data_IF_873524361110
#
_entry.id   IF_873524361110
#
_cell.length_a   1.000
_cell.length_b   1.000
_cell.length_c   1.000
_cell.angle_alpha   90.00
_cell.angle_beta   90.00
_cell.angle_gamma   90.00
#
_symmetry.space_group_name_H-M   'P 1'
#
loop_
_entity.id
_entity.type
_entity.pdbx_description
1 polymer ?
#
# COMPACT_ATOMS: atom_id res chain seq x y z
N UNK A 1 21.50 -14.50 -5.82
CA UNK A 1 20.64 -13.36 -5.72
C UNK A 1 19.60 -13.27 -6.81
N UNK A 2 18.28 -12.81 -6.68
CA UNK A 2 17.90 -12.40 -7.26
C UNK A 2 17.45 -11.07 -8.31
N UNK A 3 17.82 -10.94 -9.57
CA UNK A 3 18.14 -9.72 -9.94
C UNK A 3 16.99 -9.63 -10.49
N UNK A 4 15.96 -9.82 -9.84
CA UNK A 4 14.73 -9.15 -9.72
C UNK A 4 14.56 -7.50 -10.07
N UNK A 5 14.26 -7.22 -11.37
CA UNK A 5 14.13 -5.44 -11.62
C UNK A 5 13.39 -4.83 -11.03
N UNK A 6 13.09 -3.89 -10.17
CA UNK A 6 11.88 -3.30 -10.05
C UNK A 6 12.15 -1.96 -10.50
N UNK A 7 10.79 -1.33 -10.89
CA UNK A 7 9.99 -0.23 -11.82
C UNK A 7 9.84 0.27 -10.33
N UNK A 8 10.04 1.38 -10.36
CA UNK A 8 8.99 2.59 -10.08
C UNK A 8 7.71 2.87 -10.06
N UNK A 9 6.68 2.59 -9.43
CA UNK A 9 5.18 2.79 -10.02
C UNK A 9 5.45 3.76 -11.09
N UNK A 10 5.64 5.03 -10.76
CA UNK A 10 5.24 6.05 -11.20
C UNK A 10 5.77 6.03 -12.64
N UNK A 11 6.71 5.44 -12.66
CA UNK A 11 7.33 4.77 -14.42
C UNK A 11 6.55 3.20 -15.10
N UNK A 12 6.00 2.75 -14.14
CA UNK A 12 5.27 1.90 -14.91
C UNK A 12 3.85 2.60 -16.15
N UNK A 13 4.26 2.07 -17.54
CA UNK A 13 3.53 2.32 -18.35
C UNK A 13 1.78 1.75 -18.31
N UNK A 14 1.87 0.58 -17.99
CA UNK A 14 1.01 -0.56 -17.71
C UNK A 14 0.54 -1.10 -16.58
N UNK A 15 0.01 -0.62 -15.54
CA UNK A 15 0.16 -1.47 -14.09
C UNK A 15 -1.32 -2.35 -13.66
N UNK A 16 -0.27 -3.38 -13.87
CA UNK A 16 -1.30 -4.89 -13.84
C UNK A 16 -2.59 -4.64 -12.75
N UNK A 17 -3.57 -5.15 -13.65
CA UNK A 17 -5.12 -5.04 -12.27
C UNK A 17 -4.86 -6.47 -11.55
N UNK A 18 -5.12 -5.67 -10.17
CA UNK A 18 -5.14 -7.29 -9.53
C UNK A 18 -6.41 -7.33 -8.48
N UNK A 19 -7.06 -7.06 -9.43
CA UNK A 19 -8.54 -7.64 -9.07
C UNK A 19 -8.31 -9.12 -8.98
N UNK A 20 -9.07 -10.01 -7.77
CA UNK A 20 -9.06 -11.09 -8.00
C UNK A 20 -7.58 -11.98 -7.60
N UNK A 21 -6.71 -10.87 -7.24
CA UNK A 21 -5.15 -11.04 -7.00
C UNK A 21 -5.13 -11.66 -5.65
N UNK A 22 -4.66 -12.97 -5.21
CA UNK A 22 -4.08 -13.15 -4.10
C UNK A 22 -3.28 -12.51 -3.42
N UNK A 23 -2.83 -12.05 -2.17
CA UNK A 23 -1.71 -11.78 -1.57
C UNK A 23 -1.32 -13.24 -0.76
N UNK A 24 -0.07 -13.58 -1.21
CA UNK A 24 0.24 -14.77 -0.77
C UNK A 24 1.48 -14.29 0.39
N UNK A 25 2.20 -13.23 0.21
CA UNK A 25 3.06 -13.37 0.96
C UNK A 25 3.80 -11.87 1.27
N UNK A 26 3.71 -11.62 2.43
CA UNK A 26 4.81 -10.25 3.22
C UNK A 26 6.06 -10.67 3.80
N UNK A 27 6.93 -9.70 3.45
CA UNK A 27 8.41 -9.70 4.12
C UNK A 27 8.40 -8.30 4.85
N UNK A 28 8.30 -8.13 5.74
CA UNK A 28 8.60 -6.89 6.91
C UNK A 28 9.85 -6.81 7.14
N UNK A 29 11.13 -5.75 6.65
CA UNK A 29 11.98 -5.11 7.47
C UNK A 29 12.32 -3.99 8.14
N UNK A 30 11.85 -3.82 9.53
CA UNK A 30 11.89 -2.60 9.96
C UNK A 30 13.08 -2.02 10.02
N UNK A 31 14.59 -2.63 10.16
CA UNK A 31 15.54 -1.78 10.39
C UNK A 31 15.50 -0.99 8.47
N UNK A 32 15.50 -2.01 7.59
CA UNK A 32 15.31 -1.47 6.13
C UNK A 32 14.78 0.15 5.97
N UNK A 33 12.95 -0.06 6.75
CA UNK A 33 12.12 0.48 6.22
C UNK A 33 11.57 0.21 4.91
N UNK A 34 11.62 -1.46 5.22
CA UNK A 34 10.63 -1.72 3.63
C UNK A 34 10.15 -2.80 3.96
N UNK A 35 9.26 -3.04 2.63
CA UNK A 35 8.29 -3.79 2.95
C UNK A 35 7.87 -4.27 1.78
N UNK A 36 8.02 -5.75 1.32
CA UNK A 36 7.25 -6.50 0.11
C UNK A 36 5.94 -7.29 0.14
N UNK A 37 5.45 -6.75 -0.85
CA UNK A 37 4.03 -7.82 -0.93
C UNK A 37 4.11 -8.75 -2.05
N UNK A 38 3.58 -9.80 -2.14
CA UNK A 38 3.00 -10.77 -3.26
C UNK A 38 2.18 -11.06 -3.71
N UNK A 39 1.13 -11.16 -4.88
CA UNK A 39 0.47 -11.51 -5.38
C UNK A 39 0.38 -12.01 -6.46
N UNK A 40 -0.83 -13.41 -5.94
CA UNK A 40 -1.05 -14.56 -7.53
C UNK A 40 -1.89 -13.82 -8.01
N UNK A 41 -1.71 -13.89 -9.49
CA UNK A 41 -3.13 -12.93 -10.34
C UNK A 41 -3.66 -14.33 -10.39
N UNK A 42 -5.34 -13.95 -11.15
CA UNK A 42 -5.69 -15.52 -11.74
C UNK A 42 -5.09 -16.25 -12.62
N UNK A 43 -3.96 -15.61 -13.67
CA UNK A 43 -3.51 -16.24 -14.44
C UNK A 43 -2.48 -17.21 -13.81
N UNK A 44 -1.93 -16.94 -12.57
CA UNK A 44 -1.02 -18.23 -11.89
C UNK A 44 0.01 -16.48 -11.45
N UNK A 45 0.19 -15.49 -12.44
CA UNK A 45 1.52 -14.87 -12.54
C UNK A 45 1.60 -14.23 -11.11
N UNK A 46 2.74 -14.14 -10.61
CA UNK A 46 3.16 -13.89 -9.11
C UNK A 46 3.75 -12.26 -9.83
N UNK A 47 3.76 -11.35 -9.23
CA UNK A 47 3.75 -9.79 -9.03
C UNK A 47 4.24 -9.40 -7.68
N UNK A 48 4.98 -8.79 -7.53
CA UNK A 48 5.68 -8.25 -5.96
C UNK A 48 5.87 -6.60 -6.30
N UNK A 49 5.09 -5.98 -5.15
CA UNK A 49 5.23 -4.76 -5.25
C UNK A 49 6.11 -4.41 -3.78
N UNK A 50 7.44 -3.69 -4.04
CA UNK A 50 8.32 -2.97 -3.21
C UNK A 50 8.04 -2.17 -2.64
N UNK A 51 7.65 -1.77 -1.23
CA UNK A 51 7.97 -0.40 -0.04
C UNK A 51 9.27 -0.20 0.33
N UNK A 52 9.60 1.17 -0.02
CA UNK A 52 10.90 1.68 0.48
C UNK A 52 10.56 3.16 1.74
N UNK A 53 11.06 3.24 2.49
CA UNK A 53 10.94 3.99 3.50
C UNK A 53 9.30 4.12 4.14
N UNK A 54 9.13 2.71 4.17
CA UNK A 54 8.04 2.70 5.45
C UNK A 54 8.18 3.80 6.61
N UNK A 55 7.14 4.81 6.43
CA UNK A 55 7.07 5.37 7.54
C UNK A 55 5.47 4.66 8.59
N UNK A 56 4.88 4.04 8.10
CA UNK A 56 3.44 3.34 8.76
C UNK A 56 2.98 2.37 7.72
N UNK A 57 2.61 1.58 8.77
CA UNK A 57 1.82 0.47 8.02
C UNK A 57 0.76 -0.18 8.79
N UNK A 58 -0.78 -0.88 8.28
CA UNK A 58 -1.57 -1.60 9.15
C UNK A 58 -2.05 -2.55 8.32
N UNK A 59 -2.27 -3.65 9.02
CA UNK A 59 -2.85 -4.98 8.23
C UNK A 59 -3.29 -5.79 9.22
N UNK A 60 -5.02 -5.95 8.76
CA UNK A 60 -5.68 -6.73 9.58
C UNK A 60 -6.00 -8.13 8.77
N UNK A 61 -6.76 -9.33 9.44
CA UNK A 61 -7.53 -10.40 8.83
C UNK A 61 -6.94 -10.79 7.94
N UNK A 62 -5.30 -10.73 7.85
CA UNK A 62 -4.77 -11.87 6.95
C UNK A 62 -5.01 -13.27 7.35
N UNK A 63 -5.48 -14.16 6.51
CA UNK A 63 -6.48 -15.08 6.73
C UNK A 63 -5.91 -16.43 5.70
N UNK A 64 -6.80 -17.28 5.82
CA UNK A 64 -6.53 -18.44 4.65
C UNK A 64 -6.37 -17.94 3.07
N UNK A 65 -7.22 -16.83 2.67
CA UNK A 65 -7.67 -16.96 1.59
C UNK A 65 -7.72 -14.89 1.82
N UNK A 66 -6.53 -14.06 1.05
CA UNK A 66 -6.44 -12.78 1.13
C UNK A 66 -6.82 -12.21 -0.62
N UNK A 67 -7.84 -12.13 -0.76
CA UNK A 67 -8.17 -11.67 -2.23
C UNK A 67 -8.56 -10.25 -2.46
N UNK A 68 -7.73 -9.29 -3.58
CA UNK A 68 -7.62 -8.20 -3.26
C UNK A 68 -8.95 -7.91 -4.15
N UNK A 69 -9.96 -6.66 -3.90
CA UNK A 69 -10.86 -6.18 -4.74
C UNK A 69 -10.15 -5.11 -5.57
N UNK A 70 -9.18 -4.54 -4.87
CA UNK A 70 -8.55 -3.33 -5.72
C UNK A 70 -7.36 -2.88 -4.94
N UNK A 71 -6.47 -2.14 -5.28
CA UNK A 71 -5.46 -1.83 -4.93
C UNK A 71 -5.35 -0.22 -5.09
N UNK A 72 -5.68 0.47 -4.06
CA UNK A 72 -5.54 2.48 -4.56
C UNK A 72 -4.17 2.90 -4.01
N UNK A 73 -3.28 3.38 -5.13
CA UNK A 73 -2.17 3.74 -5.30
C UNK A 73 -2.01 4.68 -5.45
N UNK A 74 -1.59 6.03 -4.64
CA UNK A 74 -0.93 7.25 -5.20
C UNK A 74 0.09 7.07 -5.91
N UNK A 75 0.44 7.98 -6.92
CA UNK A 75 -0.44 9.47 -7.44
C UNK A 75 -1.69 8.39 -8.46
N UNK A 76 -1.41 7.22 -8.59
CA UNK A 76 -3.00 6.92 -9.70
C UNK A 76 -4.10 6.83 -9.53
N UNK A 77 -4.45 6.72 -8.13
CA UNK A 77 -5.61 7.16 -7.33
C UNK A 77 -5.46 8.70 -6.29
N UNK A 78 -6.66 9.48 -6.74
CA UNK A 78 -6.50 11.10 -6.53
C UNK A 78 -7.31 10.68 -4.93
N UNK A 79 -7.02 10.21 -4.07
CA UNK A 79 -7.40 10.30 -2.57
C UNK A 79 -7.73 11.48 -2.22
N UNK A 80 -9.05 11.57 -1.97
CA UNK A 80 -9.61 13.03 -0.82
C UNK A 80 -8.58 13.14 -0.06
N UNK A 81 -8.83 14.84 0.43
CA UNK A 81 -8.56 14.77 2.11
C UNK A 81 -9.25 13.83 3.29
N UNK A 82 -10.75 13.52 2.67
CA UNK A 82 -11.06 12.48 3.90
C UNK A 82 -10.77 11.19 3.97
N UNK A 83 -10.37 10.76 2.74
CA UNK A 83 -9.59 9.42 2.89
C UNK A 83 -8.43 9.55 3.46
N UNK A 84 -7.29 9.74 2.82
CA UNK A 84 -6.17 10.72 3.64
C UNK A 84 -6.21 10.51 5.21
N UNK A 85 -6.95 11.32 5.80
CA UNK A 85 -7.30 11.37 6.87
C UNK A 85 -7.70 10.15 7.52
N UNK A 86 -8.51 9.27 7.20
CA UNK A 86 -9.11 7.92 7.53
C UNK A 86 -8.00 6.91 7.36
N UNK A 87 -7.35 7.20 6.29
CA UNK A 87 -6.79 5.74 6.08
C UNK A 87 -5.20 6.38 7.16
N UNK A 88 -4.64 7.63 7.32
CA UNK A 88 -3.68 8.00 7.88
C UNK A 88 -4.20 7.51 9.40
N UNK A 89 -5.16 8.02 9.71
CA UNK A 89 -5.66 7.32 11.20
C UNK A 89 -5.78 6.23 11.36
N UNK A 90 -6.57 5.35 10.40
CA UNK A 90 -6.52 4.03 10.72
C UNK A 90 -4.91 3.28 10.87
N UNK A 91 -4.19 3.70 9.83
CA UNK A 91 -2.92 3.14 10.26
C UNK A 91 -2.32 3.87 11.31
N UNK A 92 -2.29 4.51 11.95
CA UNK A 92 -2.08 5.31 13.36
C UNK A 92 -2.98 4.24 14.64
N UNK A 93 -3.96 3.42 14.39
CA UNK A 93 -5.44 3.44 15.59
C UNK A 93 -3.95 1.80 16.09
N UNK A 94 -4.79 1.52 16.64
CA UNK A 94 -4.20 0.16 17.86
C UNK A 94 -5.88 -0.64 18.24
N UNK A 95 -5.99 -1.45 18.32
CA UNK A 95 -7.05 -2.40 18.70
C UNK A 95 -8.18 -1.84 19.90
N UNK A 96 -7.59 -1.09 20.63
CA UNK A 96 -8.47 -0.66 21.70
C UNK A 96 -7.99 1.30 21.77
N UNK A 97 -7.67 1.59 20.66
CA UNK A 97 -7.52 2.95 20.40
C UNK A 97 -7.50 3.54 19.02
N UNK A 98 -8.32 4.80 18.92
CA UNK A 98 -8.19 5.53 17.90
C UNK A 98 -6.64 6.17 17.68
N UNK A 99 -6.34 5.99 16.66
CA UNK A 99 -5.16 6.59 16.00
C UNK A 99 -5.23 8.65 16.29
N UNK A 100 -4.14 8.60 16.31
CA UNK A 100 -4.09 10.46 16.28
C UNK A 100 -5.12 11.40 15.76
N UNK A 101 -5.82 11.92 16.16
CA UNK A 101 -6.61 12.94 14.82
C UNK A 101 -5.31 13.82 14.51
N UNK A 102 -5.76 13.80 12.87
CA UNK A 102 -5.43 14.17 11.78
C UNK A 102 -5.65 15.69 11.74
N UNK A 103 -5.20 16.64 11.88
CA UNK A 103 -5.81 18.30 12.09
C UNK A 103 -6.29 18.22 10.13
N UNK A 104 -7.05 19.35 9.53
CA UNK A 104 -7.46 19.25 8.78
C UNK A 104 -6.22 19.87 7.32
N UNK A 105 -5.37 20.89 8.32
CA UNK A 105 -3.75 21.10 7.74
C UNK A 105 -3.10 20.20 7.59
N UNK A 106 -2.63 19.22 8.07
CA UNK A 106 -1.71 18.38 8.49
C UNK A 106 -2.69 17.34 6.86
N UNK A 107 -3.36 16.95 6.97
CA UNK A 107 -4.27 16.41 6.04
C UNK A 107 -4.28 16.77 4.43
N UNK A 108 -4.36 18.20 4.48
CA UNK A 108 -3.73 18.54 3.37
C UNK A 108 -2.49 18.78 3.19
N UNK A 109 -1.41 18.91 3.88
CA UNK A 109 -0.30 18.89 3.30
C UNK A 109 0.11 17.36 2.88
N UNK A 110 -0.48 16.28 3.29
CA UNK A 110 -0.57 15.14 2.81
C UNK A 110 -0.99 14.81 1.15
N UNK A 111 -2.01 15.27 1.89
CA UNK A 111 -2.69 14.95 0.15
C UNK A 111 -1.45 16.11 -0.94
N UNK A 112 -1.17 16.64 -0.48
CA UNK A 112 0.02 17.52 -1.17
C UNK A 112 1.07 16.71 -1.95
N UNK A 113 1.22 16.03 -0.56
CA UNK A 113 2.29 15.07 -0.32
C UNK A 113 2.74 14.02 -1.77
N UNK A 114 1.07 13.54 -1.81
CA UNK A 114 0.93 12.44 -2.66
C UNK A 114 0.68 12.62 -4.18
N UNK A 115 0.12 14.19 -4.19
CA UNK A 115 0.31 14.48 -5.47
C UNK A 115 1.51 14.68 -6.32
N UNK A 116 2.24 15.14 -5.76
CA UNK A 116 4.03 15.82 -5.90
C UNK A 116 5.07 14.23 -5.69
N UNK A 117 4.21 13.12 -5.16
CA UNK A 117 5.13 11.83 -5.21
C UNK A 117 6.02 12.36 -4.39
N UNK A 118 5.86 12.64 -3.13
CA UNK A 118 7.12 12.88 -2.06
C UNK A 118 6.92 11.57 -0.96
N UNK A 119 5.35 11.07 -1.44
CA UNK A 119 5.10 10.26 -0.47
C UNK A 119 4.26 9.40 -1.14
N UNK A 120 3.81 7.85 -0.99
CA UNK A 120 3.00 7.08 -1.43
C UNK A 120 1.92 6.60 -0.32
N UNK A 121 0.54 6.40 -0.87
CA UNK A 121 -0.13 5.71 0.21
C UNK A 121 -1.00 4.94 -0.74
N UNK A 122 -0.75 3.37 -0.19
CA UNK A 122 -1.00 2.62 -0.71
C UNK A 122 -2.16 1.72 0.33
N UNK A 123 -3.26 1.63 -0.43
CA UNK A 123 -4.57 0.95 0.25
C UNK A 123 -5.03 -0.51 -0.56
N UNK A 124 -4.53 -1.60 0.23
CA UNK A 124 -5.72 -3.11 -0.67
C UNK A 124 -6.65 -2.96 0.03
N UNK A 125 -7.92 -2.99 -0.55
CA UNK A 125 -9.33 -2.95 -0.11
C UNK A 125 -9.68 -4.64 -0.74
N UNK A 126 -9.86 -5.76 0.55
CA UNK A 126 -10.04 -6.82 0.66
C UNK A 126 -11.89 -7.22 -0.36
N UNK A 127 -11.56 -8.09 -1.15
CA UNK A 127 -12.77 -8.78 -1.33
C UNK A 127 -13.18 -10.10 -0.45
N UNK A 128 -12.12 -10.41 0.27
CA UNK A 128 -11.73 -11.59 1.06
C UNK A 128 -10.14 -11.71 2.42
N UNK A 129 -10.31 -11.35 3.33
CA UNK A 129 -9.13 -11.68 3.62
C UNK A 129 -8.58 -10.18 4.40
N UNK A 130 -7.34 -10.05 4.00
CA UNK A 130 -6.33 -9.00 4.47
C UNK A 130 -7.00 -7.66 4.14
N UNK A 131 -6.93 -6.53 4.76
CA UNK A 131 -7.27 -4.99 5.07
C UNK A 131 -5.79 -4.53 5.25
N UNK A 132 -5.26 -3.47 4.50
CA UNK A 132 -3.99 -3.26 4.56
C UNK A 132 -3.74 -1.91 3.66
N UNK A 133 -2.87 -1.05 4.42
CA UNK A 133 -2.77 0.25 4.52
C UNK A 133 -1.30 0.50 4.53
N UNK A 134 -0.39 1.14 3.57
CA UNK A 134 1.07 1.36 3.69
C UNK A 134 1.58 3.27 3.37
N UNK A 135 1.94 3.84 4.25
CA UNK A 135 2.49 4.87 3.90
C UNK A 135 3.99 5.14 3.72
N UNK A 136 4.45 5.29 2.80
CA UNK A 136 5.60 5.55 2.44
C UNK A 136 6.37 6.20 1.82
N UNK A 137 7.50 6.70 1.02
CA UNK A 137 8.38 7.59 0.71
C UNK A 137 8.06 6.91 -1.27
N UNK A 138 7.99 5.47 -1.23
CA UNK A 138 8.01 4.93 -2.85
C UNK A 138 7.32 3.62 -3.24
N UNK A 139 6.91 3.31 -4.22
CA UNK A 139 6.70 1.50 -4.42
C UNK A 139 7.11 1.36 -5.62
N UNK A 140 7.69 0.19 -5.57
CA UNK A 140 8.25 -0.37 -7.31
C UNK A 140 7.75 -1.60 -7.07
N UNK A 141 7.21 -2.15 -8.63
CA UNK A 141 6.65 -3.26 -9.27
C UNK A 141 7.73 -4.22 -9.78
N UNK A 142 7.75 -5.35 -9.08
CA UNK A 142 8.63 -5.97 -10.33
C UNK A 142 8.55 -6.20 -11.45
N UNK A 143 9.07 -6.54 -12.03
CA UNK A 143 9.19 -7.08 -13.83
C UNK A 143 10.16 -8.27 -14.04
#
# INVERSE_FOLDING_TARGET
MDTATYTDIRNVGSFPSFHDAELTEIKHNPEARSLELRFRRVGGEIEALRFSGVIAQRLIDFAGQNVASRLLISPRYEFSLSEVRTWLRWINSRDDSTGAEISEQQGLEYVQELKLGHRVLFVLEPSCGAEMAVFCESIALKV
#
